data_IF_095654072093
#
_entry.id   IF_095654072093
#
_cell.length_a   1.000
_cell.length_b   1.000
_cell.length_c   1.000
_cell.angle_alpha   90.00
_cell.angle_beta   90.00
_cell.angle_gamma   90.00
#
_symmetry.space_group_name_H-M   'P 1'
#
loop_
_entity.id
_entity.type
_entity.pdbx_description
1 polymer ?
#
# COMPACT_ATOMS: atom_id res chain seq x y z
N UNK A 1 7.83 26.10 -8.92
CA UNK A 1 7.75 24.46 -9.62
C UNK A 1 7.95 23.46 -8.48
N UNK A 2 6.65 22.59 -8.39
CA UNK A 2 6.90 21.30 -7.40
C UNK A 2 8.24 20.32 -8.14
N UNK A 3 8.95 19.69 -7.49
CA UNK A 3 10.05 18.70 -7.93
C UNK A 3 9.39 17.46 -8.50
N UNK A 4 8.35 16.98 -8.31
CA UNK A 4 7.47 16.08 -8.96
C UNK A 4 7.39 16.55 -10.33
N UNK A 5 6.97 17.82 -10.94
CA UNK A 5 6.78 18.30 -12.22
C UNK A 5 8.42 18.67 -13.12
N UNK A 6 9.22 18.86 -12.41
CA UNK A 6 10.42 18.65 -12.90
C UNK A 6 11.01 17.46 -13.50
N UNK A 7 10.80 16.91 -12.38
CA UNK A 7 10.92 14.97 -12.40
C UNK A 7 10.23 14.48 -14.07
N UNK A 8 9.06 14.91 -14.18
CA UNK A 8 8.56 14.89 -15.28
C UNK A 8 8.85 15.38 -16.70
N UNK A 9 9.18 16.37 -16.56
CA UNK A 9 9.83 17.28 -17.50
C UNK A 9 11.06 16.69 -18.27
N UNK A 10 11.76 16.04 -17.14
CA UNK A 10 13.72 15.58 -17.46
C UNK A 10 13.16 14.30 -17.94
N UNK A 11 11.88 13.62 -17.44
CA UNK A 11 11.69 11.97 -18.02
C UNK A 11 12.07 11.42 -19.51
N UNK A 12 11.63 12.27 -20.30
CA UNK A 12 11.82 12.49 -21.96
C UNK A 12 13.14 12.67 -22.61
N UNK A 13 14.07 12.87 -21.57
CA UNK A 13 15.73 13.61 -21.84
C UNK A 13 16.14 12.26 -21.16
N UNK A 14 16.06 11.66 -20.22
CA UNK A 14 17.02 10.54 -19.17
C UNK A 14 17.35 9.97 -20.16
N UNK A 15 17.04 9.07 -21.49
CA UNK A 15 17.93 8.33 -22.06
C UNK A 15 18.93 9.24 -22.76
N UNK A 16 18.82 10.02 -23.49
CA UNK A 16 19.40 11.21 -23.89
C UNK A 16 20.77 11.47 -22.89
N UNK A 17 20.58 11.85 -21.73
CA UNK A 17 21.54 12.77 -20.39
C UNK A 17 22.46 10.95 -20.58
N UNK A 18 21.59 10.42 -20.21
CA UNK A 18 22.52 8.81 -20.08
C UNK A 18 23.51 8.62 -21.00
N UNK A 19 23.03 8.77 -22.25
CA UNK A 19 24.29 8.87 -23.41
C UNK A 19 24.72 9.56 -23.54
N UNK A 20 25.15 10.66 -23.24
CA UNK A 20 26.05 11.58 -22.73
C UNK A 20 26.84 11.20 -22.15
N UNK A 21 26.53 10.75 -20.45
CA UNK A 21 27.15 10.45 -19.55
C UNK A 21 27.86 8.96 -19.74
N UNK A 22 27.54 8.42 -20.22
CA UNK A 22 28.33 7.18 -20.76
C UNK A 22 29.40 7.22 -21.88
N UNK A 23 29.01 7.90 -22.66
CA UNK A 23 30.15 8.88 -23.69
C UNK A 23 31.22 9.73 -23.21
N UNK A 24 30.65 10.04 -22.11
CA UNK A 24 31.45 10.89 -21.03
C UNK A 24 31.82 12.46 -21.93
N UNK A 25 30.71 12.83 -22.87
CA UNK A 25 30.59 13.62 -23.33
C UNK A 25 30.84 15.17 -22.71
N UNK A 26 31.50 16.26 -22.56
CA UNK A 26 32.04 17.47 -22.31
C UNK A 26 30.78 18.24 -22.31
N UNK A 27 30.48 19.99 -21.82
CA UNK A 27 29.41 20.60 -22.19
C UNK A 27 30.12 21.19 -24.01
N UNK A 28 31.26 20.88 -23.41
CA UNK A 28 31.78 21.47 -25.07
C UNK A 28 31.95 20.90 -26.23
N UNK A 29 31.64 19.40 -26.00
CA UNK A 29 31.08 18.61 -27.15
C UNK A 29 30.07 18.71 -27.97
N UNK A 30 28.65 18.80 -26.54
CA UNK A 30 27.45 18.94 -27.03
C UNK A 30 27.58 20.48 -27.66
N UNK A 31 27.91 21.33 -27.21
CA UNK A 31 27.93 22.61 -28.34
C UNK A 31 28.50 22.22 -29.39
N UNK A 32 29.82 21.39 -29.52
CA UNK A 32 30.41 21.06 -30.65
C UNK A 32 29.35 20.35 -31.89
N UNK A 33 28.53 19.48 -31.31
CA UNK A 33 27.60 19.33 -32.16
C UNK A 33 26.40 19.82 -32.44
N UNK A 34 26.06 21.09 -31.67
CA UNK A 34 25.55 21.65 -32.12
C UNK A 34 25.51 23.16 -32.94
N UNK A 35 26.74 23.37 -32.81
CA UNK A 35 27.15 24.44 -33.93
C UNK A 35 27.67 23.81 -35.38
N UNK A 36 27.84 22.47 -35.47
CA UNK A 36 27.95 20.95 -36.49
C UNK A 36 26.51 20.86 -36.90
N UNK A 37 25.32 20.94 -36.48
CA UNK A 37 23.98 20.30 -36.67
C UNK A 37 23.61 21.80 -37.42
N UNK A 38 24.21 23.20 -37.17
CA UNK A 38 23.55 24.38 -37.56
C UNK A 38 24.40 24.73 -38.96
N UNK A 39 25.61 24.19 -39.16
CA UNK A 39 26.25 24.17 -40.50
C UNK A 39 27.61 25.21 -40.26
N UNK A 40 27.59 25.21 -39.02
CA UNK A 40 29.30 25.76 -39.10
C UNK A 40 30.46 25.55 -39.35
N UNK A 41 30.97 26.05 -40.65
CA UNK A 41 32.58 25.43 -41.31
C UNK A 41 33.39 25.25 -40.43
N UNK A 42 33.53 25.92 -39.30
CA UNK A 42 34.50 25.88 -38.73
C UNK A 42 34.53 24.66 -37.13
N UNK A 43 33.09 24.57 -37.11
CA UNK A 43 32.67 23.53 -35.83
C UNK A 43 33.06 22.00 -36.86
N UNK A 44 32.13 21.85 -38.09
CA UNK A 44 33.02 20.55 -39.19
C UNK A 44 33.98 20.57 -39.21
N UNK A 45 35.25 21.80 -39.31
CA UNK A 45 36.47 21.74 -39.44
C UNK A 45 37.24 21.12 -38.00
N UNK A 46 36.51 21.54 -36.85
CA UNK A 46 37.00 21.42 -35.39
C UNK A 46 36.98 20.28 -34.98
N UNK A 47 35.55 19.52 -35.73
CA UNK A 47 35.40 17.99 -35.70
C UNK A 47 35.74 17.12 -36.46
N UNK A 48 36.22 17.78 -37.61
CA UNK A 48 37.05 15.95 -38.29
C UNK A 48 38.81 16.46 -37.74
N UNK A 49 38.94 17.56 -37.44
CA UNK A 49 40.30 17.15 -37.07
C UNK A 49 40.69 16.67 -35.71
N UNK A 50 39.56 17.02 -35.04
CA UNK A 50 39.26 16.12 -33.44
C UNK A 50 39.29 14.48 -34.22
N UNK A 51 38.50 13.73 -34.62
CA UNK A 51 38.42 12.55 -34.87
C UNK A 51 39.18 11.97 -36.08
N UNK A 52 40.08 12.90 -36.55
CA UNK A 52 40.83 11.97 -37.27
C UNK A 52 40.45 12.08 -38.61
N UNK A 53 39.05 12.04 -39.42
CA UNK A 53 38.94 11.69 -40.49
C UNK A 53 39.25 12.74 -41.60
N UNK A 54 39.50 12.31 -42.89
CA UNK A 54 39.78 13.15 -43.78
C UNK A 54 38.41 13.26 -44.47
N UNK A 55 38.14 15.23 -44.59
CA UNK A 55 37.26 15.49 -45.29
C UNK A 55 36.92 15.16 -46.88
N UNK A 56 38.19 14.79 -47.55
CA UNK A 56 38.17 13.95 -48.64
C UNK A 56 37.44 12.52 -49.04
N UNK A 57 37.79 11.98 -48.14
CA UNK A 57 37.58 10.30 -47.85
C UNK A 57 35.91 10.51 -47.80
N UNK A 58 35.04 11.28 -47.18
CA UNK A 58 33.55 11.14 -46.82
C UNK A 58 33.31 11.60 -48.04
N UNK A 59 32.55 10.34 -48.19
CA UNK A 59 31.53 10.02 -49.67
C UNK A 59 30.24 11.00 -49.74
N UNK A 60 30.02 12.09 -49.80
CA UNK A 60 28.61 12.88 -49.51
C UNK A 60 27.41 11.92 -50.48
N UNK A 61 27.53 11.61 -51.33
CA UNK A 61 26.70 11.04 -52.56
C UNK A 61 25.81 10.14 -52.18
N UNK A 62 26.63 9.04 -51.02
CA UNK A 62 26.60 7.40 -51.20
C UNK A 62 26.52 7.43 -49.69
N UNK A 63 25.57 8.64 -48.52
CA UNK A 63 25.82 8.71 -46.97
C UNK A 63 24.28 7.71 -46.74
N UNK A 64 24.26 6.20 -46.52
CA UNK A 64 23.46 5.99 -45.29
C UNK A 64 23.52 6.04 -44.51
N UNK A 65 23.65 7.23 -43.30
CA UNK A 65 23.79 7.01 -41.90
C UNK A 65 22.58 6.48 -41.00
N UNK A 66 22.86 5.51 -40.39
CA UNK A 66 21.76 4.92 -39.37
C UNK A 66 22.53 5.08 -38.58
N UNK A 67 21.75 5.90 -37.56
CA UNK A 67 21.83 6.42 -36.01
C UNK A 67 21.91 5.62 -35.40
N UNK A 68 23.24 5.24 -34.15
CA UNK A 68 23.26 4.15 -33.20
C UNK A 68 21.95 4.67 -32.17
N UNK A 69 21.42 3.34 -31.26
CA UNK A 69 21.05 3.89 -30.15
C UNK A 69 22.04 3.46 -28.65
N UNK A 70 21.86 4.62 -28.58
CA UNK A 70 22.80 4.93 -27.48
C UNK A 70 22.44 5.15 -25.89
N UNK A 71 22.72 4.88 -25.06
CA UNK A 71 22.09 4.78 -23.42
C UNK A 71 21.80 3.68 -23.15
N UNK A 72 21.27 3.48 -21.82
CA UNK A 72 20.48 1.84 -21.46
C UNK A 72 19.35 2.56 -21.83
N UNK A 73 18.29 1.33 -21.87
CA UNK A 73 16.56 1.41 -22.57
C UNK A 73 16.49 1.86 -21.36
N UNK A 74 14.79 1.95 -21.46
CA UNK A 74 14.21 2.43 -20.51
C UNK A 74 14.21 1.57 -18.79
N UNK A 75 13.72 0.20 -19.36
CA UNK A 75 13.97 -0.60 -18.08
C UNK A 75 15.36 -0.62 -17.27
N UNK A 76 16.56 -0.43 -17.43
CA UNK A 76 17.87 -0.47 -16.90
C UNK A 76 17.60 0.83 -16.71
N UNK A 77 17.39 2.05 -17.22
CA UNK A 77 16.98 3.03 -16.41
C UNK A 77 16.17 3.28 -15.31
N UNK A 78 14.91 2.69 -15.14
CA UNK A 78 14.30 2.08 -14.51
C UNK A 78 14.71 1.93 -13.35
N UNK A 79 15.45 0.81 -13.52
CA UNK A 79 16.10 -0.35 -12.48
C UNK A 79 16.97 0.84 -11.68
N UNK A 80 18.15 1.13 -12.66
CA UNK A 80 19.40 2.05 -11.99
C UNK A 80 18.54 2.96 -11.05
N UNK A 81 17.39 3.37 -11.20
CA UNK A 81 16.98 4.51 -10.64
C UNK A 81 16.47 4.17 -9.29
N UNK A 82 15.69 2.73 -9.18
CA UNK A 82 15.22 2.22 -7.77
C UNK A 82 16.53 2.29 -7.59
N UNK A 83 17.38 1.21 -7.68
CA UNK A 83 19.25 1.06 -7.17
C UNK A 83 19.37 2.26 -6.53
N UNK A 84 19.46 3.57 -7.09
CA UNK A 84 19.97 4.53 -6.65
C UNK A 84 19.52 5.39 -5.16
N UNK A 85 17.93 4.84 -5.56
CA UNK A 85 16.89 5.13 -4.41
C UNK A 85 17.44 4.48 -2.79
N UNK A 86 17.26 3.49 -2.89
CA UNK A 86 17.66 2.38 -2.23
C UNK A 86 19.19 1.91 -1.46
N UNK A 87 19.92 1.82 -2.19
CA UNK A 87 21.32 2.02 -2.01
C UNK A 87 22.21 1.98 -0.91
N UNK A 88 21.46 3.68 -0.56
CA UNK A 88 21.75 4.41 0.95
C UNK A 88 21.22 3.38 2.00
N UNK A 89 20.15 2.64 1.95
CA UNK A 89 19.73 2.03 3.22
C UNK A 89 20.55 0.58 3.77
N UNK A 90 20.55 0.22 4.87
CA UNK A 90 21.38 -0.64 5.47
C UNK A 90 20.51 -2.17 5.00
N UNK A 91 19.78 -2.14 4.41
CA UNK A 91 18.60 -3.19 4.40
C UNK A 91 18.81 -3.49 3.03
N UNK A 92 19.59 -2.34 2.02
CA UNK A 92 20.14 -2.45 0.32
C UNK A 92 20.61 -4.26 0.48
N UNK A 93 21.62 -4.20 1.16
CA UNK A 93 22.36 -5.55 1.21
C UNK A 93 21.60 -6.62 0.95
N UNK A 94 20.57 -6.97 1.77
CA UNK A 94 19.49 -8.14 1.92
C UNK A 94 19.03 -7.89 0.72
N UNK A 95 18.04 -6.81 0.42
CA UNK A 95 17.57 -6.88 -0.67
C UNK A 95 18.22 -7.39 -2.15
N UNK A 96 19.55 -6.73 -2.10
CA UNK A 96 20.59 -7.29 -3.21
C UNK A 96 21.01 -9.19 -3.07
N UNK A 97 21.36 -9.30 -2.22
CA UNK A 97 21.09 -11.13 -2.39
C UNK A 97 19.80 -11.74 -2.21
N UNK A 98 19.01 -11.49 -2.35
CA UNK A 98 17.90 -11.87 -2.58
C UNK A 98 17.45 -12.12 -3.88
N UNK A 99 17.94 -10.79 -4.64
CA UNK A 99 17.44 -10.70 -6.28
C UNK A 99 18.68 -11.32 -7.00
N UNK A 100 20.13 -11.35 -6.39
CA UNK A 100 21.23 -11.90 -6.63
C UNK A 100 21.05 -13.39 -7.00
N UNK A 101 21.07 -13.77 -5.49
CA UNK A 101 21.53 -15.01 -5.28
C UNK A 101 20.09 -16.42 -4.53
N UNK A 102 19.22 -15.64 -4.11
CA UNK A 102 18.41 -16.47 -3.50
C UNK A 102 17.56 -16.84 -4.55
N UNK A 103 16.92 -15.62 -4.89
CA UNK A 103 15.83 -16.32 -6.22
C UNK A 103 16.04 -16.56 -7.83
N UNK A 104 15.10 -17.54 -8.11
CA UNK A 104 15.37 -18.16 -9.21
C UNK A 104 15.56 -16.99 -10.77
N UNK A 105 15.88 -17.26 -11.92
CA UNK A 105 15.80 -16.59 -12.62
C UNK A 105 14.67 -15.82 -13.36
N UNK A 106 13.02 -16.76 -12.95
CA UNK A 106 12.08 -16.47 -13.52
C UNK A 106 11.94 -15.14 -12.71
N UNK A 107 11.70 -15.32 -11.48
CA UNK A 107 11.35 -14.51 -10.57
C UNK A 107 12.80 -13.06 -10.72
N UNK A 108 13.75 -13.28 -11.21
CA UNK A 108 14.60 -12.13 -11.74
C UNK A 108 14.22 -11.58 -12.94
N UNK A 109 13.32 -12.35 -14.35
CA UNK A 109 13.07 -11.45 -15.47
C UNK A 109 11.42 -11.17 -14.97
N UNK A 110 11.24 -11.44 -14.03
CA UNK A 110 9.85 -10.38 -13.67
C UNK A 110 9.86 -9.25 -13.02
N UNK A 111 11.27 -8.89 -12.32
CA UNK A 111 11.89 -8.01 -12.00
C UNK A 111 12.06 -6.33 -12.85
N UNK A 112 12.76 -7.25 -13.96
CA UNK A 112 13.43 -6.96 -15.12
C UNK A 112 11.85 -6.36 -16.17
N UNK A 113 10.97 -7.03 -16.16
CA UNK A 113 9.80 -6.69 -16.60
C UNK A 113 8.94 -5.33 -15.98
N UNK A 114 9.03 -5.37 -14.48
CA UNK A 114 8.35 -4.62 -13.54
C UNK A 114 9.26 -4.28 -12.15
N UNK A 115 10.14 -3.32 -13.03
CA UNK A 115 11.22 -2.47 -11.72
C UNK A 115 10.68 -2.25 -10.55
N UNK A 116 9.53 -1.44 -10.04
CA UNK A 116 8.74 -1.18 -8.72
C UNK A 116 8.59 -2.39 -8.05
N UNK A 117 8.74 -3.41 -8.60
CA UNK A 117 8.82 -4.99 -7.39
C UNK A 117 10.13 -4.71 -6.71
N UNK A 118 11.04 -4.54 -7.25
CA UNK A 118 12.16 -3.77 -6.57
C UNK A 118 12.19 -3.21 -5.50
N UNK A 119 11.18 -2.38 -5.25
CA UNK A 119 10.87 -1.86 -4.55
C UNK A 119 10.42 -1.84 -3.42
N UNK A 120 9.12 -2.76 -3.77
CA UNK A 120 8.33 -3.26 -2.93
C UNK A 120 9.10 -4.37 -2.12
N UNK A 121 9.62 -4.82 -2.68
CA UNK A 121 10.55 -5.95 -1.88
C UNK A 121 11.79 -5.08 -1.11
N UNK A 122 11.79 -4.40 -1.20
CA UNK A 122 12.70 -3.40 -0.20
C UNK A 122 12.40 -3.00 0.51
N UNK A 123 11.06 -2.74 0.72
CA UNK A 123 9.88 -1.95 1.57
C UNK A 123 9.47 -3.60 2.29
N UNK A 124 9.81 -4.46 2.12
CA UNK A 124 9.27 -5.59 2.57
C UNK A 124 10.55 -6.36 3.76
N UNK A 125 11.41 -6.17 3.00
CA UNK A 125 12.90 -6.20 4.16
C UNK A 125 12.97 -5.13 4.80
N UNK A 126 12.63 -3.75 4.64
CA UNK A 126 13.01 -2.81 5.69
C UNK A 126 12.02 -3.11 6.84
N UNK A 127 10.70 -3.34 6.45
CA UNK A 127 9.72 -3.59 7.45
C UNK A 127 9.81 -4.89 8.50
N UNK A 128 10.48 -5.80 8.17
CA UNK A 128 10.79 -7.24 8.81
C UNK A 128 9.65 -7.95 8.10
N UNK A 129 9.15 -8.01 7.11
CA UNK A 129 7.90 -8.65 6.43
C UNK A 129 8.56 -9.68 5.43
N UNK A 130 9.81 -9.44 5.06
CA UNK A 130 10.19 -10.40 3.86
C UNK A 130 10.92 -11.78 5.20
N UNK A 131 11.22 -11.71 6.16
CA UNK A 131 11.68 -12.09 7.29
C UNK A 131 10.27 -13.21 7.94
N UNK A 132 9.46 -12.90 7.71
CA UNK A 132 7.73 -12.94 8.11
C UNK A 132 7.50 -14.23 7.12
N UNK A 133 7.21 -13.69 5.90
CA UNK A 133 6.51 -14.21 4.93
C UNK A 133 7.50 -15.28 3.75
N UNK A 134 9.30 -14.90 4.01
CA UNK A 134 10.01 -16.33 3.44
C UNK A 134 10.20 -17.51 3.72
N UNK A 135 9.90 -17.58 4.82
CA UNK A 135 9.79 -19.28 5.27
C UNK A 135 8.49 -19.74 4.86
N UNK A 136 7.42 -18.90 4.67
CA UNK A 136 5.89 -19.94 4.59
C UNK A 136 6.18 -20.31 2.97
N UNK A 137 7.01 -18.98 1.88
CA UNK A 137 7.18 -18.78 0.68
C UNK A 137 8.02 -20.56 0.35
N UNK A 138 8.96 -20.74 1.02
CA UNK A 138 9.95 -22.17 0.99
C UNK A 138 9.36 -23.23 1.16
N UNK A 139 8.64 -22.86 2.49
CA UNK A 139 7.38 -24.78 2.80
C UNK A 139 6.82 -24.48 1.75
N UNK A 140 5.60 -23.51 1.11
CA UNK A 140 5.27 -24.04 -0.45
C UNK A 140 5.69 -24.06 -1.27
N UNK A 141 7.04 -23.68 -1.64
CA UNK A 141 7.69 -24.27 -2.89
C UNK A 141 8.25 -25.75 -2.72
N UNK A 142 8.30 -26.37 -1.31
CA UNK A 142 8.61 -27.50 -1.01
C UNK A 142 7.79 -28.55 -1.23
N UNK A 143 6.51 -28.12 -0.65
CA UNK A 143 5.43 -28.76 -0.96
C UNK A 143 4.94 -29.03 -2.41
N UNK A 144 4.77 -27.84 -3.40
CA UNK A 144 4.20 -27.67 -4.82
C UNK A 144 5.36 -28.30 -5.58
N UNK A 145 6.36 -28.98 -5.17
CA UNK A 145 8.15 -29.65 -6.02
C UNK A 145 8.66 -28.10 -7.15
N UNK A 146 8.61 -27.01 -6.33
CA UNK A 146 9.11 -25.77 -7.29
C UNK A 146 8.77 -25.50 -8.58
N UNK A 147 7.46 -25.91 -8.66
CA UNK A 147 6.68 -25.62 -9.77
C UNK A 147 6.42 -24.17 -10.56
N UNK A 148 6.53 -23.06 -9.48
CA UNK A 148 6.14 -21.60 -9.32
C UNK A 148 7.85 -21.10 -9.13
N UNK A 149 7.71 -19.95 -9.48
CA UNK A 149 9.16 -18.95 -9.25
C UNK A 149 9.05 -18.42 -7.92
N UNK A 150 9.97 -17.96 -7.77
CA UNK A 150 10.26 -17.51 -5.86
C UNK A 150 9.45 -16.11 -5.82
N UNK A 151 9.58 -15.78 -6.65
CA UNK A 151 8.32 -14.39 -6.57
C UNK A 151 6.91 -14.68 -5.87
N UNK A 152 6.30 -15.76 -6.92
CA UNK A 152 5.27 -16.59 -7.11
C UNK A 152 4.58 -16.73 -5.59
N UNK A 153 5.34 -17.75 -5.21
CA UNK A 153 5.72 -17.95 -4.04
C UNK A 153 5.88 -17.32 -2.81
N UNK A 154 6.56 -16.12 -2.92
CA UNK A 154 6.43 -15.28 -2.19
C UNK A 154 4.97 -14.09 -2.14
N UNK A 155 4.58 -13.85 -2.88
CA UNK A 155 3.21 -13.55 -3.45
C UNK A 155 2.44 -14.09 -2.54
N UNK A 156 2.14 -15.69 -3.12
CA UNK A 156 0.88 -16.25 -2.41
C UNK A 156 1.37 -16.31 -0.48
N UNK A 157 2.56 -16.66 -0.66
CA UNK A 157 2.28 -16.93 0.70
C UNK A 157 2.27 -15.43 1.73
N UNK A 158 2.52 -14.40 0.89
CA UNK A 158 2.14 -13.23 1.46
C UNK A 158 0.63 -12.88 1.50
N UNK A 159 -0.21 -12.98 0.29
CA UNK A 159 -1.77 -13.45 0.71
C UNK A 159 -2.41 -13.85 1.79
N UNK A 160 -1.74 -15.49 1.95
CA UNK A 160 -1.87 -16.07 2.85
C UNK A 160 -1.90 -15.80 3.81
N UNK A 161 -0.81 -15.26 4.62
CA UNK A 161 -0.19 -14.05 5.76
C UNK A 161 -1.34 -12.90 5.76
N UNK A 162 -1.95 -12.37 5.31
CA UNK A 162 -2.39 -11.33 5.37
C UNK A 162 -4.00 -11.88 5.24
N UNK A 163 -4.41 -12.54 4.76
CA UNK A 163 -5.70 -13.48 4.60
C UNK A 163 -6.03 -13.93 6.23
N UNK A 164 -4.94 -14.80 6.82
CA UNK A 164 -5.26 -15.37 8.05
C UNK A 164 -4.92 -13.98 9.44
N UNK A 165 -4.26 -13.38 8.63
CA UNK A 165 -4.23 -12.05 9.99
C UNK A 165 -5.53 -11.52 10.19
N UNK A 166 -6.33 -10.99 9.07
CA UNK A 166 -7.32 -10.54 8.89
C UNK A 166 -8.66 -10.97 9.33
N UNK A 167 -8.44 -12.52 8.97
CA UNK A 167 -9.44 -13.75 9.95
C UNK A 167 -9.35 -13.92 11.37
N UNK A 168 -8.09 -13.56 11.98
CA UNK A 168 -7.63 -13.52 12.84
C UNK A 168 -8.34 -12.48 14.04
N UNK A 169 -7.78 -11.25 13.10
CA UNK A 169 -8.43 -9.93 13.84
C UNK A 169 -10.25 -9.71 14.02
N UNK A 170 -10.72 -10.48 12.90
CA UNK A 170 -12.48 -10.06 12.77
C UNK A 170 -13.12 -11.98 13.65
N UNK A 171 -12.03 -12.50 14.25
CA UNK A 171 -12.24 -13.61 15.17
C UNK A 171 -12.02 -12.76 16.75
N UNK A 172 -11.73 -12.22 16.49
CA UNK A 172 -10.74 -11.06 18.17
C UNK A 172 -12.36 -10.48 18.41
N UNK A 173 -12.18 -9.72 16.95
CA UNK A 173 -13.43 -8.45 17.48
C UNK A 173 -15.09 -8.86 17.75
N UNK A 174 -15.11 -9.98 16.78
CA UNK A 174 -16.49 -10.59 17.05
C UNK A 174 -16.57 -11.56 18.60
N UNK A 175 -15.41 -11.99 19.31
CA UNK A 175 -15.20 -12.16 20.71
C UNK A 175 -15.38 -10.96 21.38
N UNK A 176 -15.06 -9.92 21.40
CA UNK A 176 -14.98 -8.97 21.99
C UNK A 176 -16.10 -8.25 22.21
N UNK A 177 -17.04 -8.40 20.74
CA UNK A 177 -18.55 -7.88 21.15
C UNK A 177 -19.11 -8.32 21.48
N UNK A 178 -19.35 -10.01 21.83
CA UNK A 178 -19.76 -10.78 22.22
C UNK A 178 -19.84 -10.99 23.98
N UNK A 179 -18.26 -10.30 24.30
CA UNK A 179 -18.23 -10.70 25.39
C UNK A 179 -18.68 -9.32 26.09
N UNK A 180 -18.93 -8.13 24.91
CA UNK A 180 -19.90 -6.64 25.22
C UNK A 180 -21.21 -6.58 24.96
N UNK A 181 -21.73 -7.54 24.91
CA UNK A 181 -23.06 -8.09 24.99
C UNK A 181 -23.23 -8.96 26.12
N UNK A 182 -22.74 -9.82 26.16
CA UNK A 182 -23.02 -11.10 27.80
C UNK A 182 -22.41 -10.23 28.91
N UNK A 183 -21.47 -8.93 29.23
CA UNK A 183 -21.64 -8.34 30.12
C UNK A 183 -23.13 -7.09 30.11
N UNK A 184 -23.16 -6.62 28.89
CA UNK A 184 -24.64 -5.44 29.07
C UNK A 184 -25.50 -6.35 29.53
N UNK A 185 -25.76 -7.82 29.36
CA UNK A 185 -26.80 -8.82 29.77
C UNK A 185 -27.02 -8.82 30.79
N UNK A 186 -25.55 -9.35 31.18
CA UNK A 186 -25.91 -9.45 33.06
C UNK A 186 -25.88 -8.23 33.32
N UNK A 187 -25.60 -6.75 33.05
CA UNK A 187 -25.64 -5.86 34.27
C UNK A 187 -26.99 -5.73 33.95
N UNK A 188 -28.33 -5.80 32.78
CA UNK A 188 -29.42 -5.37 32.63
C UNK A 188 -30.46 -6.23 33.73
N UNK A 189 -30.02 -7.25 33.54
CA UNK A 189 -30.53 -8.74 34.64
C UNK A 189 -30.12 -8.70 35.89
N UNK A 190 -29.45 -7.94 36.30
CA UNK A 190 -28.87 -7.80 37.52
C UNK A 190 -29.68 -6.64 38.20
N UNK A 191 -29.68 -5.51 37.22
CA UNK A 191 -30.68 -4.18 37.61
C UNK A 191 -32.33 -4.90 37.50
N UNK A 192 -32.42 -5.82 37.30
CA UNK A 192 -34.12 -6.37 37.07
C UNK A 192 -34.25 -7.29 38.35
N UNK A 193 -33.48 -7.75 38.67
CA UNK A 193 -33.29 -8.69 39.68
C UNK A 193 -33.36 -7.73 41.34
N UNK A 194 -32.26 -6.81 41.19
CA UNK A 194 -32.39 -5.35 41.92
C UNK A 194 -33.70 -4.64 42.14
N UNK A 195 -34.43 -4.48 41.11
CA UNK A 195 -35.86 -3.33 41.14
C UNK A 195 -36.72 -4.30 41.53
N UNK A 196 -36.60 -6.17 41.35
CA UNK A 196 -37.87 -6.53 41.53
C UNK A 196 -37.71 -7.22 43.43
N UNK A 197 -36.55 -7.17 43.78
CA UNK A 197 -36.06 -7.34 45.51
C UNK A 197 -36.72 -5.97 45.98
N UNK A 198 -36.16 -5.16 45.17
CA UNK A 198 -37.15 -3.59 46.05
C UNK A 198 -38.38 -3.41 45.77
N UNK A 199 -39.36 -3.73 44.73
CA UNK A 199 -40.29 -4.21 44.44
C UNK A 199 -41.05 -5.25 45.85
N UNK A 200 -40.61 -6.39 45.82
CA UNK A 200 -41.01 -6.94 46.92
C UNK A 200 -40.61 -6.32 48.20
N UNK A 201 -40.02 -5.78 48.86
CA UNK A 201 -39.39 -5.25 49.56
C UNK A 201 -40.26 -4.18 50.22
N UNK A 202 -40.96 -3.31 49.45
CA UNK A 202 -41.79 -1.99 49.21
C UNK A 202 -43.46 -2.58 49.53
N UNK A 203 -43.08 -3.82 49.35
CA UNK A 203 -44.56 -4.23 49.15
C UNK A 203 -44.93 -4.77 50.52
N UNK A 204 -43.97 -5.47 50.70
CA UNK A 204 -43.98 -6.11 52.55
C UNK A 204 -44.07 -4.97 53.40
N UNK A 205 -43.19 -3.96 52.89
CA UNK A 205 -43.20 -2.74 53.95
C UNK A 205 -45.02 -2.00 54.49
N UNK A 206 -45.42 -2.09 53.11
CA UNK A 206 -47.00 -1.53 52.84
C UNK A 206 -48.16 -2.16 53.28
N UNK A 207 -47.45 -3.49 53.41
CA UNK A 207 -48.43 -4.74 54.21
C UNK A 207 -48.25 -4.56 56.05
N UNK A 208 -47.60 -3.66 55.94
CA UNK A 208 -46.63 -3.97 57.96
C UNK A 208 -47.41 -2.55 58.23
N UNK A 209 -48.20 -1.89 57.65
CA UNK A 209 -48.70 -0.52 58.24
C UNK A 209 -50.41 -0.63 58.05
N UNK A 210 -50.59 -0.01 58.99
CA UNK A 210 -52.52 -0.22 59.13
C UNK A 210 -53.40 1.19 58.49
N UNK A 211 -54.10 0.74 57.61
CA UNK A 211 -55.00 1.55 56.82
C UNK A 211 -55.36 2.67 57.57
N UNK A 212 -54.58 4.11 57.17
CA UNK A 212 -55.34 5.39 57.44
C UNK A 212 -55.96 5.25 55.35
N UNK A 213 -57.23 5.62 55.17
CA UNK A 213 -57.57 5.82 54.04
C UNK A 213 -57.51 7.04 53.54
N UNK A 214 -56.95 7.66 52.89
CA UNK A 214 -56.98 8.77 51.58
C UNK A 214 -56.91 8.70 50.25
N UNK A 215 -57.95 9.25 49.85
CA UNK A 215 -58.24 9.25 49.02
C UNK A 215 -57.37 9.48 47.73
N UNK A 216 -56.96 8.75 46.70
CA UNK A 216 -56.18 8.97 45.98
C UNK A 216 -56.14 9.35 44.29
N UNK A 217 -55.03 9.92 43.89
CA UNK A 217 -54.91 10.38 42.61
C UNK A 217 -54.57 8.66 42.30
N UNK A 218 -54.96 8.33 41.15
CA UNK A 218 -54.18 6.93 40.20
C UNK A 218 -53.37 7.88 39.67
N UNK A 219 -51.58 7.15 40.04
CA UNK A 219 -50.76 7.25 39.20
C UNK A 219 -50.83 6.31 38.65
N UNK A 220 -50.83 6.45 36.94
CA UNK A 220 -50.94 5.22 36.16
C UNK A 220 -49.14 5.26 36.03
N UNK A 221 -49.19 3.70 35.97
CA UNK A 221 -47.28 2.93 36.25
C UNK A 221 -47.82 2.55 34.46
N UNK A 222 -46.81 3.30 33.76
CA UNK A 222 -46.46 3.17 32.14
C UNK A 222 -45.38 2.12 31.65
N UNK A 223 -45.39 1.27 32.69
CA UNK A 223 -44.86 0.29 32.89
C UNK A 223 -45.21 -1.13 32.84
N UNK A 224 -46.72 -1.30 33.04
CA UNK A 224 -48.16 -2.33 33.16
C UNK A 224 -48.48 -1.85 32.18
N UNK A 225 -48.73 -0.95 31.33
CA UNK A 225 -49.63 -0.71 30.31
C UNK A 225 -49.55 -1.69 29.50
N UNK A 226 -51.09 -1.86 29.01
CA UNK A 226 -51.12 -2.69 28.00
C UNK A 226 -51.01 -1.88 26.22
N UNK A 227 -50.24 -2.66 25.27
CA UNK A 227 -49.84 -2.48 23.66
C UNK A 227 -50.98 -0.79 23.59
N UNK A 228 -52.27 -1.42 24.10
CA UNK A 228 -54.45 -0.15 23.17
C UNK A 228 -53.80 0.50 24.67
N UNK A 229 -53.45 0.62 25.48
CA UNK A 229 -53.42 2.01 26.64
C UNK A 229 -52.27 3.00 25.95
N UNK A 230 -51.02 2.13 25.91
CA UNK A 230 -49.91 2.96 25.14
C UNK A 230 -49.77 3.88 23.74
N UNK A 231 -51.30 3.33 22.81
CA UNK A 231 -52.02 3.99 21.28
C UNK A 231 -52.92 5.23 21.82
N UNK A 232 -54.08 4.66 22.68
CA UNK A 232 -54.67 5.92 23.48
C UNK A 232 -54.05 6.98 23.77
N UNK A 233 -52.65 6.50 24.59
CA UNK A 233 -51.77 7.77 24.77
C UNK A 233 -51.12 8.46 24.00
N UNK A 234 -50.49 7.57 23.07
CA UNK A 234 -49.82 8.30 21.60
C UNK A 234 -50.94 9.29 20.89
N UNK A 235 -52.01 8.83 20.87
CA UNK A 235 -53.14 9.51 20.29
C UNK A 235 -53.29 10.93 20.82
N UNK A 236 -53.62 10.97 21.96
CA UNK A 236 -53.64 11.88 22.58
C UNK A 236 -52.70 12.84 22.72
N UNK A 237 -51.46 12.55 22.31
CA UNK A 237 -50.17 13.63 22.45
C UNK A 237 -50.26 13.96 20.82
N UNK A 238 -50.89 13.03 19.79
CA UNK A 238 -50.96 13.93 18.45
C UNK A 238 -52.13 14.90 18.37
N UNK A 239 -52.57 14.59 18.96
CA UNK A 239 -54.14 15.85 19.20
C UNK A 239 -53.53 17.25 20.01
N UNK A 240 -52.78 17.32 20.62
CA UNK A 240 -52.38 18.09 21.67
C UNK A 240 -51.20 19.33 20.90
N UNK A 241 -50.54 19.07 19.64
CA UNK A 241 -50.00 20.15 18.52
C UNK A 241 -50.98 20.61 17.64
#
# INVERSE_FOLDING_TARGET
MNYTQKMQQIKPWRKTIDAIEEAKLTHEDVALAIDVLNGDKNAIAALLKRTGVDALEIDTENNSYIPKDYGRNDTELAISEIVDQIKGDQEYAITYDVLERQWDTKSRMAFVENPELIRQLHIDVKSGMFDTISPIANKLKVYDGGRNSDLEYYKIAAQQYFSNQAQEEARLNARNEEQAVRSKVAEVKAAQQQRAATKTASVKRKAAVPTQKSSGVKQVDYLDASDEDFEEWYKKLESSY
#
